data_IF_764698294312
#
_entry.id   IF_764698294312
#
_cell.length_a   1.000
_cell.length_b   1.000
_cell.length_c   1.000
_cell.angle_alpha   90.00
_cell.angle_beta   90.00
_cell.angle_gamma   90.00
#
_symmetry.space_group_name_H-M   'P 1'
#
loop_
_entity.id
_entity.type
_entity.pdbx_description
1 polymer ?
#
# COMPACT_ATOMS: atom_id res chain seq x y z
N UNK A 1 -8.00 52.41 -33.19
CA UNK A 1 -7.82 50.91 -33.59
C UNK A 1 -8.49 50.32 -31.85
N UNK A 2 -9.08 49.05 -31.87
CA UNK A 2 -9.02 48.15 -30.65
C UNK A 2 -8.22 47.79 -29.65
N UNK A 3 -8.60 47.99 -28.57
CA UNK A 3 -7.39 47.81 -27.71
C UNK A 3 -7.07 46.40 -27.24
N UNK A 4 -5.54 45.62 -27.70
CA UNK A 4 -5.82 44.36 -27.52
C UNK A 4 -5.44 43.91 -26.24
N UNK A 5 -5.99 43.09 -26.12
CA UNK A 5 -5.95 42.22 -24.48
C UNK A 5 -5.25 41.49 -24.36
N UNK A 6 -4.18 41.24 -23.21
CA UNK A 6 -3.26 40.41 -23.16
C UNK A 6 -3.84 39.47 -21.88
N UNK A 7 -3.55 37.87 -21.82
CA UNK A 7 -4.15 37.71 -20.21
C UNK A 7 -2.53 36.71 -20.46
N UNK A 8 -2.06 37.05 -19.05
CA UNK A 8 -0.34 36.14 -18.59
C UNK A 8 -0.83 35.71 -17.28
N UNK A 9 -0.63 34.41 -17.12
CA UNK A 9 -0.50 33.86 -16.18
C UNK A 9 0.93 34.08 -14.89
N UNK A 10 0.49 34.95 -13.72
CA UNK A 10 1.62 35.01 -13.23
C UNK A 10 1.96 34.43 -11.98
N UNK A 11 3.03 33.47 -11.70
CA UNK A 11 3.51 32.78 -10.58
C UNK A 11 2.66 33.60 -9.16
N UNK A 12 2.28 33.29 -8.23
CA UNK A 12 1.88 33.18 -7.17
C UNK A 12 3.64 33.43 -5.86
N UNK A 13 3.58 34.57 -5.74
CA UNK A 13 5.28 34.51 -4.68
C UNK A 13 5.08 33.52 -3.26
N UNK A 14 3.67 33.91 -3.03
CA UNK A 14 3.04 32.84 -1.57
C UNK A 14 2.37 31.78 -2.30
N UNK A 15 3.00 30.42 -1.69
CA UNK A 15 1.92 29.22 -2.00
C UNK A 15 1.05 29.32 -0.42
N UNK A 16 0.45 29.04 -0.40
CA UNK A 16 -0.69 28.60 0.59
C UNK A 16 -0.18 27.31 1.53
N UNK A 17 0.63 27.92 2.70
CA UNK A 17 1.22 26.96 3.61
C UNK A 17 0.06 25.35 3.79
N UNK A 18 -0.31 25.73 3.93
CA UNK A 18 -1.71 24.30 3.81
C UNK A 18 -1.50 23.11 3.24
N UNK A 19 -0.91 23.64 1.65
CA UNK A 19 -0.64 22.89 0.55
C UNK A 19 0.55 21.79 0.93
N UNK A 20 1.46 22.21 1.52
CA UNK A 20 3.27 22.02 2.12
C UNK A 20 2.35 20.95 3.09
N UNK A 21 1.63 22.06 4.74
CA UNK A 21 1.55 20.89 5.21
C UNK A 21 1.00 18.98 4.97
N UNK A 22 -0.33 19.61 4.31
CA UNK A 22 -0.83 18.27 3.64
C UNK A 22 0.21 17.42 2.84
N UNK A 23 0.75 17.93 2.25
CA UNK A 23 1.94 17.22 1.40
C UNK A 23 2.60 16.46 2.53
N UNK A 24 3.29 17.28 3.44
CA UNK A 24 4.31 16.72 4.49
C UNK A 24 3.86 15.51 5.06
N UNK A 25 2.48 15.59 5.69
CA UNK A 25 1.77 15.04 6.50
C UNK A 25 1.39 13.37 5.40
N UNK A 26 1.06 13.69 3.97
CA UNK A 26 0.78 12.51 3.64
C UNK A 26 2.01 11.31 3.60
N UNK A 27 3.41 12.00 2.90
CA UNK A 27 4.49 11.56 2.56
C UNK A 27 5.11 10.61 4.37
N UNK A 28 4.45 11.72 5.13
CA UNK A 28 5.43 11.38 7.05
C UNK A 28 4.20 10.07 7.14
N UNK A 29 2.81 9.92 6.77
CA UNK A 29 1.74 8.81 7.09
C UNK A 29 2.35 7.62 5.85
N UNK A 30 2.94 7.95 4.33
CA UNK A 30 3.21 6.91 3.65
C UNK A 30 4.20 6.15 4.43
N UNK A 31 5.37 6.88 4.59
CA UNK A 31 6.76 6.23 5.15
C UNK A 31 6.86 5.37 6.41
N UNK A 32 5.86 5.97 7.07
CA UNK A 32 5.52 4.49 8.64
C UNK A 32 4.86 3.18 8.08
N UNK A 33 3.59 3.89 7.45
CA UNK A 33 2.62 2.74 7.41
C UNK A 33 3.64 1.78 5.98
N UNK A 34 4.58 2.40 5.43
CA UNK A 34 5.08 1.42 4.07
C UNK A 34 6.39 0.59 5.01
N UNK A 35 7.10 1.25 6.09
CA UNK A 35 8.38 0.78 6.58
C UNK A 35 7.60 -0.42 7.33
N UNK A 36 6.41 -0.18 8.54
CA UNK A 36 5.78 -1.39 9.25
C UNK A 36 5.46 -2.38 8.23
N UNK A 37 4.86 -2.43 7.09
CA UNK A 37 4.10 -2.39 5.98
C UNK A 37 5.21 -3.98 5.50
N UNK A 38 6.14 -3.32 4.98
CA UNK A 38 7.60 -4.33 4.89
C UNK A 38 7.81 -4.99 5.80
N UNK A 39 8.36 -4.62 7.04
CA UNK A 39 9.02 -5.12 8.20
C UNK A 39 7.82 -6.47 8.80
N UNK A 40 5.96 -6.37 8.96
CA UNK A 40 5.53 -7.38 9.10
C UNK A 40 5.53 -8.60 8.09
N UNK A 41 5.54 -8.01 6.74
CA UNK A 41 5.66 -8.58 5.81
C UNK A 41 7.00 -9.57 5.55
N UNK A 42 8.04 -9.20 6.30
CA UNK A 42 9.08 -9.89 5.90
C UNK A 42 9.19 -10.99 7.28
N UNK A 43 8.88 -10.56 8.23
CA UNK A 43 8.52 -11.80 9.67
C UNK A 43 7.37 -12.75 9.05
N UNK A 44 6.69 -12.71 8.07
CA UNK A 44 5.90 -13.66 7.46
C UNK A 44 6.44 -13.92 6.88
N UNK A 45 7.11 -13.42 5.82
CA UNK A 45 8.08 -14.70 5.10
C UNK A 45 9.26 -15.04 5.91
N UNK A 46 9.84 -14.86 6.44
CA UNK A 46 10.83 -15.94 6.91
C UNK A 46 10.29 -16.19 8.13
N UNK A 47 8.84 -16.80 8.91
CA UNK A 47 8.38 -17.38 9.94
C UNK A 47 8.21 -18.58 8.52
N UNK A 48 8.39 -19.03 6.92
CA UNK A 48 8.50 -19.88 5.91
C UNK A 48 9.55 -19.63 5.52
N UNK A 49 10.56 -19.32 6.17
CA UNK A 49 12.26 -19.57 5.72
C UNK A 49 12.23 -19.30 4.23
N UNK A 50 11.75 -18.03 4.02
CA UNK A 50 12.14 -17.18 2.63
C UNK A 50 10.90 -18.01 1.58
N UNK A 51 10.16 -19.13 2.13
CA UNK A 51 9.07 -19.26 0.71
C UNK A 51 7.60 -18.29 0.99
N UNK A 52 7.59 -18.02 -0.50
CA UNK A 52 6.57 -17.22 -1.01
C UNK A 52 4.70 -17.40 -0.45
N UNK A 53 4.70 -17.28 0.38
CA UNK A 53 2.79 -17.72 1.50
C UNK A 53 1.92 -17.08 0.53
N UNK A 54 1.70 -15.80 -0.19
CA UNK A 54 1.05 -15.58 -0.48
C UNK A 54 0.07 -16.96 -1.51
N UNK A 55 -1.08 -16.47 -1.76
CA UNK A 55 -1.30 -18.18 -2.25
C UNK A 55 -1.31 -19.42 -2.41
N UNK A 56 -0.51 -19.85 -1.14
CA UNK A 56 -0.11 -21.05 -0.82
C UNK A 56 -0.52 -22.06 -1.00
N UNK A 57 -0.80 -23.58 -1.48
CA UNK A 57 -1.36 -24.63 -1.04
C UNK A 57 -0.97 -25.04 -0.08
N UNK A 58 -1.53 -25.48 1.14
CA UNK A 58 -1.15 -25.85 2.45
C UNK A 58 -1.76 -27.09 2.25
N UNK A 59 -0.53 -28.18 2.74
CA UNK A 59 -0.55 -29.68 3.27
C UNK A 59 -0.69 -29.83 4.33
N UNK A 60 -1.39 -30.21 4.92
CA UNK A 60 -1.04 -30.21 6.45
C UNK A 60 -1.09 -31.98 6.72
N UNK A 61 0.01 -32.26 7.70
CA UNK A 61 0.52 -33.78 7.58
C UNK A 61 0.33 -33.34 9.19
N UNK A 62 -0.42 -34.72 9.54
CA UNK A 62 -0.59 -35.64 10.48
C UNK A 62 0.38 -36.23 11.60
N UNK A 63 1.17 -36.18 12.68
CA UNK A 63 1.67 -36.66 13.19
C UNK A 63 1.69 -37.29 14.39
N UNK A 64 2.35 -38.22 15.32
CA UNK A 64 1.80 -39.05 16.76
C UNK A 64 -0.02 -39.24 16.83
N UNK A 65 0.03 -40.41 15.88
CA UNK A 65 -1.28 -40.95 15.61
C UNK A 65 -1.59 -41.96 16.49
N UNK A 66 -2.26 -41.76 17.29
CA UNK A 66 -2.57 -42.89 18.50
C UNK A 66 -4.04 -42.88 18.29
N UNK A 67 -4.37 -44.11 18.36
CA UNK A 67 -5.34 -45.34 17.81
C UNK A 67 -6.26 -45.75 19.47
N UNK A 68 -7.09 -44.99 19.44
CA UNK A 68 -8.01 -45.41 20.81
C UNK A 68 -8.18 -46.88 20.50
N UNK A 69 -7.85 -48.32 21.46
CA UNK A 69 -8.38 -49.03 21.34
C UNK A 69 -9.46 -49.29 22.15
N UNK A 70 -10.47 -50.14 21.20
CA UNK A 70 -11.97 -49.93 21.81
C UNK A 70 -12.29 -51.42 23.16
N UNK A 71 -11.22 -51.31 23.22
CA UNK A 71 -11.01 -52.69 23.89
C UNK A 71 -11.10 -52.74 25.29
N UNK A 72 -11.59 -51.33 26.11
CA UNK A 72 -11.73 -50.91 27.48
C UNK A 72 -12.90 -51.50 28.02
N UNK A 73 -13.79 -51.68 27.51
CA UNK A 73 -14.89 -52.57 28.13
C UNK A 73 -14.13 -53.76 28.64
N UNK A 74 -13.58 -53.85 29.97
CA UNK A 74 -12.86 -55.06 31.25
C UNK A 74 -12.00 -55.88 30.03
N UNK A 75 -11.86 -56.98 31.69
CA UNK A 75 -10.75 -57.14 31.19
C UNK A 75 -10.03 -58.32 31.29
N UNK A 76 -8.29 -58.90 30.18
CA UNK A 76 -7.27 -59.44 30.82
C UNK A 76 -6.53 -59.60 29.76
N UNK A 77 -5.03 -59.11 29.80
CA UNK A 77 -3.81 -59.19 29.96
C UNK A 77 -3.22 -58.86 28.89
N UNK A 78 -1.88 -58.37 28.55
CA UNK A 78 -1.15 -57.13 28.43
C UNK A 78 -0.54 -57.39 27.17
N UNK A 79 -0.10 -56.25 25.80
CA UNK A 79 1.04 -56.12 25.34
C UNK A 79 1.15 -56.30 24.24
N UNK A 80 1.15 -54.96 23.41
CA UNK A 80 1.24 -54.74 21.91
C UNK A 80 1.95 -53.46 21.85
N UNK A 81 3.51 -53.04 21.16
CA UNK A 81 4.70 -52.01 21.02
C UNK A 81 3.91 -50.92 20.25
N UNK A 82 4.15 -49.70 20.35
CA UNK A 82 4.18 -48.65 19.30
C UNK A 82 4.27 -48.47 18.27
N UNK A 83 3.68 -48.80 17.23
CA UNK A 83 4.15 -48.67 15.78
C UNK A 83 3.71 -47.13 15.15
N UNK A 84 4.63 -46.44 15.29
CA UNK A 84 4.47 -44.88 14.51
C UNK A 84 3.98 -44.65 13.22
N UNK A 85 2.96 -44.39 12.62
CA UNK A 85 3.17 -43.96 11.68
C UNK A 85 2.85 -42.30 11.14
N UNK A 86 3.31 -42.00 10.16
CA UNK A 86 3.68 -40.94 9.57
C UNK A 86 2.22 -40.85 8.14
N UNK A 87 1.59 -40.22 8.33
CA UNK A 87 -0.18 -39.91 7.03
C UNK A 87 -0.22 -38.67 6.79
N UNK A 88 0.39 -38.39 5.41
CA UNK A 88 0.07 -37.63 4.43
C UNK A 88 -1.35 -37.35 4.11
N UNK A 89 -1.93 -36.34 4.15
CA UNK A 89 -2.88 -36.09 3.57
C UNK A 89 -3.00 -35.36 2.54
N UNK A 90 -2.97 -35.40 1.25
CA UNK A 90 -3.11 -34.72 0.15
C UNK A 90 -4.68 -34.25 -0.08
N UNK A 91 -5.18 -32.92 -0.19
CA UNK A 91 -6.28 -32.46 -0.33
C UNK A 91 -6.36 -31.75 -1.76
N UNK A 92 -6.34 -33.61 -3.00
CA UNK A 92 -6.46 -33.26 -4.53
C UNK A 92 -7.70 -33.05 -4.66
N UNK A 93 -7.53 -31.93 -5.69
CA UNK A 93 -9.28 -31.32 -5.93
C UNK A 93 -9.72 -32.35 -7.34
N UNK A 94 -10.95 -32.66 -7.35
CA UNK A 94 -11.69 -33.31 -8.66
C UNK A 94 -11.40 -32.16 -9.57
N UNK A 95 -11.15 -32.81 -10.76
CA UNK A 95 -10.96 -31.85 -11.97
C UNK A 95 -10.82 -33.37 -12.99
N UNK A 96 -11.55 -33.81 -13.61
CA UNK A 96 -12.08 -35.11 -14.79
C UNK A 96 -11.52 -35.69 -15.42
N UNK A 97 -12.30 -36.93 -15.55
CA UNK A 97 -11.76 -38.62 -16.13
C UNK A 97 -11.68 -38.33 -17.35
N UNK A 98 -10.06 -38.91 -18.28
CA UNK A 98 -10.49 -40.30 -19.35
C UNK A 98 -9.32 -40.23 -19.67
N UNK A 99 -9.28 -41.83 -19.53
CA UNK A 99 -8.11 -43.10 -20.50
C UNK A 99 -6.86 -43.38 -19.97
N UNK A 100 -7.21 -44.97 -19.76
CA UNK A 100 -6.64 -45.89 -20.34
C UNK A 100 -5.31 -46.61 -19.53
N UNK A 101 -5.61 -47.41 -18.24
CA UNK A 101 -4.88 -48.76 -18.13
C UNK A 101 -3.56 -49.05 -18.47
N UNK A 102 -2.64 -49.30 -17.44
CA UNK A 102 -2.21 -50.80 -17.46
C UNK A 102 -1.08 -51.16 -16.56
N UNK A 103 -1.45 -52.37 -15.61
CA UNK A 103 -0.98 -52.98 -13.84
C UNK A 103 0.57 -52.80 -14.10
N UNK A 104 1.51 -52.99 -13.03
CA UNK A 104 0.69 -53.87 -12.04
C UNK A 104 0.81 -53.19 -10.01
N UNK A 105 -0.04 -53.84 -9.75
CA UNK A 105 -0.25 -53.60 -7.97
C UNK A 105 0.72 -53.50 -6.68
N UNK A 106 0.88 -52.02 -6.30
CA UNK A 106 1.21 -51.82 -5.11
C UNK A 106 -0.04 -51.36 -3.70
N UNK A 107 -0.28 -52.27 -2.91
CA UNK A 107 -1.24 -52.08 -2.10
C UNK A 107 -1.14 -51.05 -0.97
N UNK A 108 -1.14 -49.53 -1.78
CA UNK A 108 -1.20 -48.36 -1.01
C UNK A 108 -2.26 -48.40 -0.34
N UNK A 109 -2.63 -48.56 1.31
CA UNK A 109 -3.95 -48.26 2.03
C UNK A 109 -4.61 -46.52 1.27
N UNK A 110 -4.93 -46.44 0.64
CA UNK A 110 -5.38 -45.43 0.32
C UNK A 110 -6.97 -45.11 1.18
N UNK A 111 -6.46 -44.97 2.25
CA UNK A 111 -7.65 -44.10 2.99
C UNK A 111 -8.27 -43.22 2.67
N UNK A 112 -8.72 -42.76 2.06
CA UNK A 112 -9.87 -41.67 1.27
C UNK A 112 -10.62 -41.37 3.01
N UNK A 113 -10.36 -40.82 3.64
CA UNK A 113 -10.52 -39.93 4.50
C UNK A 113 -11.91 -38.82 3.58
N UNK A 114 -13.17 -39.74 3.51
CA UNK A 114 -14.35 -38.33 3.13
C UNK A 114 -14.66 -37.40 3.93
N UNK A 115 -13.64 -36.47 4.37
CA UNK A 115 -13.96 -35.41 4.68
C UNK A 115 -15.08 -34.93 4.18
N UNK A 116 -16.54 -35.10 4.44
CA UNK A 116 -17.63 -34.52 3.54
C UNK A 116 -17.36 -33.03 4.27
N UNK A 117 -17.72 -32.37 2.89
CA UNK A 117 -17.56 -30.77 3.04
C UNK A 117 -19.39 -30.21 3.58
N UNK A 118 -19.05 -30.03 5.03
CA UNK A 118 -20.46 -29.48 5.91
C UNK A 118 -20.24 -28.42 6.07
N UNK A 119 -21.62 -27.61 6.05
CA UNK A 119 -21.74 -26.14 6.35
C UNK A 119 -22.51 -26.23 7.73
N UNK A 120 -21.84 -26.58 8.56
CA UNK A 120 -22.09 -25.57 10.12
C UNK A 120 -21.59 -24.42 10.46
N UNK A 121 -21.98 -23.22 10.66
CA UNK A 121 -21.24 -22.33 11.00
C UNK A 121 -21.28 -22.40 13.06
N UNK A 122 -20.37 -22.13 13.58
CA UNK A 122 -19.58 -22.55 14.90
C UNK A 122 -19.05 -21.17 15.12
N UNK A 123 -20.02 -20.29 16.67
CA UNK A 123 -18.83 -19.41 16.93
C UNK A 123 -17.96 -20.01 17.96
N UNK A 124 -16.72 -19.47 18.21
CA UNK A 124 -15.77 -19.58 19.29
C UNK A 124 -15.20 -18.75 19.93
N UNK A 125 -15.80 -17.83 21.23
CA UNK A 125 -15.42 -16.98 22.09
C UNK A 125 -14.08 -17.36 22.61
N UNK A 126 -12.75 -16.48 22.16
CA UNK A 126 -12.00 -16.72 22.87
C UNK A 126 -11.39 -15.63 24.14
N UNK A 127 -12.23 -15.68 25.48
CA UNK A 127 -12.11 -15.04 26.22
C UNK A 127 -10.63 -14.89 27.43
N UNK A 128 -9.46 -13.70 26.93
CA UNK A 128 -8.61 -13.76 27.95
C UNK A 128 -8.90 -13.79 29.57
N UNK A 129 -8.94 -14.73 30.19
CA UNK A 129 -8.71 -15.14 31.58
C UNK A 129 -8.73 -16.47 32.16
N UNK A 130 -7.45 -16.98 32.52
CA UNK A 130 -7.15 -18.39 33.15
C UNK A 130 -8.72 -18.70 34.14
N UNK A 131 -9.66 -18.93 33.72
CA UNK A 131 -11.01 -19.72 34.33
C UNK A 131 -10.71 -20.99 33.87
N UNK A 132 -10.61 -22.26 34.66
CA UNK A 132 -11.34 -23.21 34.26
C UNK A 132 -12.39 -23.03 33.75
N UNK A 133 -12.80 -23.33 32.35
CA UNK A 133 -14.12 -23.13 31.78
C UNK A 133 -13.94 -25.07 31.80
N UNK A 134 -15.27 -25.38 33.03
CA UNK A 134 -15.88 -26.69 32.59
C UNK A 134 -16.80 -26.11 31.19
N UNK A 135 -16.08 -26.74 29.99
CA UNK A 135 -17.12 -26.81 28.80
C UNK A 135 -17.99 -28.14 29.07
N UNK A 136 -19.32 -27.06 29.22
CA UNK A 136 -19.95 -28.05 29.10
C UNK A 136 -20.51 -28.74 27.26
N UNK A 137 -20.12 -29.80 27.18
CA UNK A 137 -19.77 -30.26 26.29
C UNK A 137 -21.07 -30.35 25.31
N UNK A 138 -21.18 -29.30 24.39
CA UNK A 138 -22.48 -29.77 23.57
C UNK A 138 -22.09 -30.94 22.81
N UNK A 139 -23.16 -31.83 22.72
CA UNK A 139 -23.13 -33.55 22.31
C UNK A 139 -22.46 -33.71 21.04
N UNK A 140 -21.35 -34.10 20.84
CA UNK A 140 -20.66 -34.58 19.73
C UNK A 140 -21.31 -35.00 18.40
N UNK A 141 -21.49 -34.37 17.17
CA UNK A 141 -21.91 -34.65 16.69
C UNK A 141 -21.45 -35.65 16.00
N UNK A 142 -21.86 -37.07 15.74
CA UNK A 142 -21.17 -38.32 15.22
C UNK A 142 -20.28 -37.64 13.93
N UNK A 143 -18.58 -38.44 13.78
CA UNK A 143 -18.02 -38.27 12.49
C UNK A 143 -17.05 -36.37 12.53
N UNK A 144 -17.10 -35.48 12.99
CA UNK A 144 -16.83 -34.48 13.21
C UNK A 144 -14.92 -34.73 14.24
N UNK A 145 -14.15 -34.52 13.69
CA UNK A 145 -12.88 -34.51 14.54
C UNK A 145 -12.97 -33.15 15.57
N UNK A 146 -12.67 -33.47 16.93
CA UNK A 146 -12.94 -32.81 17.92
C UNK A 146 -11.47 -31.75 18.02
N UNK A 147 -11.23 -30.58 18.13
CA UNK A 147 -10.31 -29.75 18.23
C UNK A 147 -9.72 -29.21 19.38
N UNK A 148 -8.92 -29.33 19.86
CA UNK A 148 -8.13 -29.52 21.22
C UNK A 148 -6.97 -28.75 20.77
N UNK A 149 -6.58 -27.51 22.07
CA UNK A 149 -5.43 -27.24 21.90
C UNK A 149 -4.95 -27.83 23.54
N UNK A 150 -3.66 -28.96 23.43
CA UNK A 150 -2.89 -29.30 24.67
C UNK A 150 -1.27 -29.22 24.40
N UNK A 151 -0.96 -28.68 25.07
CA UNK A 151 0.72 -28.04 25.33
C UNK A 151 0.97 -27.29 24.17
N UNK A 152 -0.14 -26.22 23.80
CA UNK A 152 0.13 -25.51 22.73
C UNK A 152 0.10 -25.96 21.61
N UNK A 153 -0.04 -27.12 21.66
CA UNK A 153 -0.12 -28.09 20.43
C UNK A 153 -1.85 -28.41 19.92
N UNK A 154 -2.24 -28.41 18.34
CA UNK A 154 -3.19 -28.38 17.96
C UNK A 154 -3.63 -30.21 17.71
N UNK A 155 -4.46 -30.72 18.51
CA UNK A 155 -4.94 -32.17 18.25
C UNK A 155 -6.16 -31.88 17.78
N UNK A 156 -6.23 -33.08 16.88
CA UNK A 156 -7.34 -33.76 15.86
C UNK A 156 -7.68 -35.51 16.63
N UNK A 157 -9.08 -34.96 17.57
CA UNK A 157 -9.15 -36.35 18.20
C UNK A 157 -10.79 -36.42 17.22
N UNK A 158 -10.82 -37.63 16.86
CA UNK A 158 -12.26 -38.39 16.42
C UNK A 158 -12.11 -39.84 17.66
N UNK A 159 -13.64 -40.53 17.85
CA UNK A 159 -13.73 -41.05 18.65
C UNK A 159 -12.51 -42.58 18.21
N UNK A 160 -11.87 -43.07 17.37
CA UNK A 160 -10.76 -43.91 16.98
C UNK A 160 -9.59 -43.61 16.72
N UNK A 161 -9.21 -42.19 16.75
CA UNK A 161 -7.71 -41.55 16.81
C UNK A 161 -7.77 -40.01 16.83
N UNK A 162 -6.37 -39.90 18.08
CA UNK A 162 -5.53 -38.87 18.34
C UNK A 162 -4.55 -38.57 17.50
N UNK A 163 -4.44 -36.99 16.32
CA UNK A 163 -3.58 -36.73 16.21
C UNK A 163 -3.04 -35.88 16.07
N UNK A 164 -1.87 -34.98 16.39
CA UNK A 164 -1.00 -33.79 15.44
C UNK A 164 -1.08 -33.06 14.51
N UNK A 165 -1.85 -31.89 14.37
CA UNK A 165 -1.87 -31.74 13.38
C UNK A 165 -0.81 -30.27 13.15
N UNK A 166 0.22 -30.54 11.90
CA UNK A 166 0.86 -29.50 11.51
C UNK A 166 1.03 -29.24 9.39
N UNK A 167 1.68 -27.67 9.63
CA UNK A 167 1.85 -27.55 8.13
C UNK A 167 3.18 -28.22 7.47
N UNK A 168 2.90 -29.05 6.72
CA UNK A 168 3.68 -29.35 6.06
C UNK A 168 4.62 -28.87 4.59
N UNK A 169 5.87 -28.39 5.50
CA UNK A 169 6.41 -27.32 4.55
C UNK A 169 7.08 -27.87 3.63
N UNK A 170 7.42 -29.61 3.17
CA UNK A 170 7.86 -29.89 2.32
C UNK A 170 6.67 -30.21 1.07
N UNK A 171 5.71 -30.61 1.01
CA UNK A 171 4.30 -30.74 0.43
C UNK A 171 3.61 -29.58 -0.19
N UNK A 172 3.83 -28.52 0.50
CA UNK A 172 3.23 -27.16 0.80
C UNK A 172 3.44 -26.66 -0.92
N UNK A 173 2.71 -26.35 -1.49
CA UNK A 173 3.13 -25.56 -2.94
C UNK A 173 3.18 -24.07 -2.76
N UNK A 174 4.67 -23.59 -2.73
CA UNK A 174 4.14 -22.36 -2.58
C UNK A 174 3.99 -21.29 -4.05
N UNK A 175 4.14 -20.07 -4.08
CA UNK A 175 3.62 -18.69 -5.01
C UNK A 175 5.05 -18.78 -5.71
N UNK A 176 5.25 -17.98 -6.86
CA UNK A 176 6.22 -17.28 -7.10
C UNK A 176 7.46 -16.30 -6.06
N UNK A 177 8.64 -16.42 -6.19
CA UNK A 177 9.10 -15.40 -5.86
C UNK A 177 9.29 -14.20 -5.83
N UNK A 178 9.16 -14.11 -7.15
CA UNK A 178 8.59 -12.70 -7.53
C UNK A 178 7.40 -12.27 -6.73
N UNK A 179 6.34 -12.92 -6.56
CA UNK A 179 5.15 -11.87 -5.94
C UNK A 179 5.60 -11.26 -4.57
N UNK A 180 6.48 -12.39 -3.68
CA UNK A 180 6.81 -11.77 -2.14
C UNK A 180 7.78 -10.51 -2.61
N UNK A 181 8.94 -10.89 -3.49
CA UNK A 181 10.01 -9.63 -4.13
C UNK A 181 9.10 -8.53 -4.22
N UNK A 182 7.97 -8.95 -4.98
CA UNK A 182 7.10 -7.43 -5.74
C UNK A 182 6.43 -6.82 -4.25
N UNK A 183 5.79 -7.81 -2.94
CA UNK A 183 5.15 -6.79 -2.02
C UNK A 183 5.86 -6.72 -1.17
N UNK A 184 7.37 -6.99 -1.19
CA UNK A 184 8.28 -6.37 0.14
C UNK A 184 9.20 -5.25 -0.88
N UNK A 185 8.90 -4.98 -1.99
CA UNK A 185 9.54 -4.20 -2.48
C UNK A 185 8.98 -2.64 -2.68
N UNK A 186 7.70 -2.71 -2.96
CA UNK A 186 6.51 -2.05 -2.96
C UNK A 186 6.66 -0.89 -2.12
N UNK A 187 6.48 -0.89 -0.77
CA UNK A 187 6.57 -0.44 0.12
C UNK A 187 7.60 -0.01 0.73
N UNK A 188 8.91 -1.03 0.09
CA UNK A 188 10.02 0.26 0.20
C UNK A 188 10.35 1.23 -0.34
N UNK A 189 10.65 1.18 -1.72
CA UNK A 189 10.63 1.85 -2.79
C UNK A 189 9.24 2.97 -1.90
N UNK A 190 8.38 2.40 -1.97
CA UNK A 190 7.43 3.80 -1.10
C UNK A 190 8.15 4.75 0.04
N UNK A 191 8.33 4.04 1.05
CA UNK A 191 9.11 4.33 1.72
C UNK A 191 9.94 5.52 1.74
N UNK A 192 11.24 5.17 0.72
CA UNK A 192 12.17 5.81 0.22
C UNK A 192 11.93 7.06 -0.41
N UNK A 193 10.98 6.99 -1.47
CA UNK A 193 10.27 7.83 -2.56
C UNK A 193 9.50 8.56 -1.19
N UNK A 194 8.70 8.86 -0.05
CA UNK A 194 8.10 9.50 0.60
C UNK A 194 9.37 10.03 1.61
N UNK A 195 9.94 9.69 2.01
CA UNK A 195 11.38 10.03 2.67
C UNK A 195 12.17 11.72 1.95
N UNK A 196 12.67 11.42 0.92
CA UNK A 196 13.06 12.07 -0.36
C UNK A 196 11.94 13.36 -0.43
N UNK A 197 10.79 12.77 -1.00
CA UNK A 197 10.11 13.85 -1.52
C UNK A 197 9.55 14.96 -0.03
N UNK A 198 9.28 14.50 1.34
CA UNK A 198 9.01 14.88 2.70
C UNK A 198 10.29 15.73 2.36
N UNK A 199 11.60 15.62 2.09
CA UNK A 199 12.92 16.45 2.60
C UNK A 199 12.25 17.47 1.36
N UNK A 200 12.60 17.35 0.36
CA UNK A 200 12.18 18.17 -1.10
C UNK A 200 11.51 19.41 -0.50
N UNK A 201 9.98 18.74 -0.04
CA UNK A 201 8.83 19.82 0.49
C UNK A 201 9.59 20.54 1.30
N UNK A 202 10.33 20.41 2.57
CA UNK A 202 10.99 21.15 3.60
C UNK A 202 11.92 22.09 2.93
N UNK A 203 12.88 21.48 2.06
CA UNK A 203 13.80 22.79 2.00
C UNK A 203 13.00 23.89 0.48
N UNK A 204 12.49 23.98 0.34
CA UNK A 204 11.07 24.81 -0.44
C UNK A 204 10.81 25.52 1.00
N UNK A 205 10.83 25.39 1.83
CA UNK A 205 10.31 26.39 2.94
C UNK A 205 10.98 27.74 3.14
N UNK A 206 12.29 27.90 1.96
CA UNK A 206 13.44 29.24 2.80
C UNK A 206 13.80 30.24 2.08
N UNK A 207 13.40 30.20 0.58
CA UNK A 207 13.98 31.52 -0.36
C UNK A 207 13.00 32.34 -0.85
N UNK A 208 12.96 33.38 1.10
CA UNK A 208 12.45 34.76 0.27
C UNK A 208 14.07 35.29 1.04
N UNK A 209 14.56 35.02 1.23
CA UNK A 209 15.33 36.16 2.18
C UNK A 209 17.13 35.91 0.10
N UNK A 210 16.61 36.49 -0.72
CA UNK A 210 18.15 37.49 -1.20
C UNK A 210 19.05 37.13 -1.72
N UNK A 211 19.62 35.86 -1.26
CA UNK A 211 20.66 35.16 -1.81
C UNK A 211 21.08 34.14 -3.06
N UNK A 212 20.17 33.63 -3.19
CA UNK A 212 20.19 32.74 -4.43
C UNK A 212 19.02 32.56 -5.31
N UNK A 213 19.13 33.48 -6.27
CA UNK A 213 18.06 33.46 -7.33
C UNK A 213 18.04 32.68 -8.88
N UNK A 214 18.60 31.34 -8.08
CA UNK A 214 18.30 30.51 -8.87
C UNK A 214 17.99 29.07 -8.31
N UNK A 215 17.00 29.34 -7.42
CA UNK A 215 16.24 28.11 -6.82
C UNK A 215 14.91 27.83 -8.18
N UNK A 216 14.54 27.07 -8.69
CA UNK A 216 13.65 26.55 -9.52
C UNK A 216 12.12 27.00 -9.43
N UNK A 217 10.61 27.01 -9.89
CA UNK A 217 9.72 28.02 -9.26
C UNK A 217 9.49 26.89 -8.73
N UNK A 218 8.28 27.01 -7.77
CA UNK A 218 7.58 25.74 -7.28
C UNK A 218 6.60 25.00 -7.70
N UNK A 219 6.12 25.69 -8.59
CA UNK A 219 5.21 24.41 -9.71
C UNK A 219 5.76 23.51 -10.55
N UNK A 220 7.18 23.59 -10.56
CA UNK A 220 8.13 22.62 -11.81
C UNK A 220 8.09 21.09 -11.08
N UNK A 221 7.93 21.04 -9.66
CA UNK A 221 8.01 19.99 -9.00
C UNK A 221 6.85 19.21 -9.24
N UNK A 222 5.69 19.82 -9.28
CA UNK A 222 4.52 19.65 -9.05
C UNK A 222 3.96 18.19 -10.30
N UNK A 223 4.47 18.32 -11.46
CA UNK A 223 4.04 17.79 -12.40
C UNK A 223 5.23 16.10 -12.37
N UNK A 224 6.56 16.19 -11.90
CA UNK A 224 6.96 15.33 -11.96
C UNK A 224 6.45 14.47 -10.55
N UNK A 225 5.99 15.39 -9.23
CA UNK A 225 5.25 14.28 -8.29
C UNK A 225 4.09 13.96 -8.54
N UNK A 226 3.52 14.05 -9.72
CA UNK A 226 2.25 13.89 -9.66
C UNK A 226 2.22 12.56 -10.67
N UNK A 227 3.38 12.43 -11.09
CA UNK A 227 3.47 11.07 -12.13
C UNK A 227 4.25 9.99 -10.94
N UNK A 228 4.67 10.07 -9.91
CA UNK A 228 5.56 9.90 -9.50
C UNK A 228 4.66 9.06 -8.41
N UNK A 229 3.50 10.37 -7.98
CA UNK A 229 2.56 9.96 -6.99
C UNK A 229 1.32 8.88 -7.08
N UNK A 230 0.75 9.11 -9.27
CA UNK A 230 -0.05 8.40 -9.57
C UNK A 230 1.09 6.74 -9.88
N UNK A 231 2.48 6.58 -10.03
CA UNK A 231 2.71 5.38 -10.47
C UNK A 231 2.65 4.53 -9.31
N UNK A 232 3.16 5.48 -7.97
CA UNK A 232 3.15 4.52 -6.70
C UNK A 232 1.63 4.09 -6.05
N UNK A 233 1.04 5.03 -6.53
CA UNK A 233 -0.58 4.40 -6.07
C UNK A 233 -1.00 3.39 -6.95
N UNK A 234 -0.59 3.12 -7.67
CA UNK A 234 -0.99 1.72 -8.81
C UNK A 234 -0.32 0.91 -8.30
N UNK A 235 1.39 0.92 -8.06
CA UNK A 235 1.64 -0.17 -7.22
C UNK A 235 1.20 -0.49 -6.17
N UNK A 236 1.08 0.43 -5.42
CA UNK A 236 0.50 0.41 -3.60
C UNK A 236 -1.04 -0.39 -3.68
N UNK A 237 -1.86 0.03 -4.56
CA UNK A 237 -2.99 -0.65 -5.01
C UNK A 237 -2.83 -2.07 -5.11
N UNK A 238 -1.73 -2.60 -6.41
CA UNK A 238 -1.91 -3.85 -6.95
C UNK A 238 -1.13 -4.63 -5.72
N UNK A 239 -0.09 -4.27 -4.94
CA UNK A 239 0.49 -4.72 -3.69
C UNK A 239 -0.84 -5.35 -2.74
N UNK A 240 -1.36 -3.94 -2.17
CA UNK A 240 -2.56 -4.35 -1.62
C UNK A 240 -3.64 -5.51 -1.98
N UNK A 241 -3.88 -5.49 -3.31
CA UNK A 241 -4.38 -6.91 -3.51
C UNK A 241 -3.92 -8.40 -3.37
N UNK A 242 -2.91 -7.97 -3.88
CA UNK A 242 -2.27 -9.37 -3.73
C UNK A 242 -1.69 -9.92 -2.26
N UNK A 243 -1.47 -8.94 -1.26
CA UNK A 243 -1.78 -8.88 0.28
C UNK A 243 -2.77 -9.77 0.83
N UNK A 244 -3.70 -8.62 0.53
CA UNK A 244 -5.01 -9.18 0.70
C UNK A 244 -5.69 -10.32 0.14
N UNK A 245 -6.04 -10.78 -0.87
CA UNK A 245 -6.26 -12.04 -1.62
C UNK A 245 -5.29 -13.45 -0.84
N UNK A 246 -4.01 -13.11 -1.59
CA UNK A 246 -3.20 -13.97 -1.18
C UNK A 246 -2.75 -14.37 0.16
N UNK A 247 -2.94 -13.46 1.01
CA UNK A 247 -3.10 -13.93 2.69
C UNK A 247 -4.72 -14.77 3.11
N UNK A 248 -5.79 -14.00 2.19
CA UNK A 248 -7.08 -14.74 2.61
C UNK A 248 -7.00 -15.99 1.81
N UNK A 249 -6.24 -15.62 0.34
CA UNK A 249 -6.89 -17.42 -0.14
C UNK A 249 -5.67 -18.71 1.11
N UNK A 250 -4.83 -18.16 1.43
CA UNK A 250 -3.69 -18.97 2.46
C UNK A 250 -4.94 -18.96 3.49
N UNK A 251 -5.57 -18.47 4.12
CA UNK A 251 -6.20 -18.70 4.99
C UNK A 251 -7.66 -19.82 4.90
N UNK A 252 -8.21 -19.31 3.71
CA UNK A 252 -9.13 -20.33 3.14
C UNK A 252 -8.74 -21.64 3.31
N UNK A 253 -7.70 -22.22 2.57
CA UNK A 253 -7.29 -23.80 3.17
C UNK A 253 -7.27 -24.21 4.54
N UNK A 254 -7.36 -23.36 5.56
CA UNK A 254 -7.74 -23.20 6.98
C UNK A 254 -9.15 -23.76 7.45
N UNK A 255 -9.94 -22.96 6.82
CA UNK A 255 -11.43 -23.35 6.91
C UNK A 255 -11.79 -24.44 7.70
N UNK A 256 -11.31 -25.49 6.42
CA UNK A 256 -11.20 -26.98 6.61
C UNK A 256 -11.23 -27.45 8.17
N UNK A 257 -10.68 -26.79 8.56
CA UNK A 257 -9.98 -27.41 9.58
C UNK A 257 -10.53 -26.26 10.78
N UNK A 258 -10.65 -25.20 10.92
CA UNK A 258 -11.00 -24.35 12.07
C UNK A 258 -12.67 -23.93 11.61
N UNK A 259 -13.49 -24.42 11.13
CA UNK A 259 -14.60 -24.50 11.12
C UNK A 259 -14.77 -23.04 10.46
N UNK A 260 -14.01 -21.82 10.39
CA UNK A 260 -14.55 -20.56 10.59
C UNK A 260 -13.66 -19.90 9.17
N UNK A 261 -14.94 -19.09 8.68
CA UNK A 261 -15.03 -18.66 7.18
C UNK A 261 -14.15 -17.55 7.05
N UNK A 262 -13.17 -17.09 8.08
CA UNK A 262 -12.35 -15.85 7.88
C UNK A 262 -11.30 -15.98 8.75
N UNK A 263 -10.01 -15.60 8.46
CA UNK A 263 -8.97 -16.52 9.20
C UNK A 263 -8.62 -15.54 10.52
N UNK A 264 -8.06 -16.96 11.21
CA UNK A 264 -8.36 -16.71 13.08
C UNK A 264 -6.78 -17.08 13.62
N UNK A 265 -6.91 -16.51 15.21
CA UNK A 265 -5.76 -16.92 15.59
C UNK A 265 -5.63 -17.97 16.35
N UNK A 266 -6.26 -18.90 15.47
CA UNK A 266 -6.03 -20.19 15.75
C UNK A 266 -4.56 -21.20 14.73
N UNK A 267 -4.71 -20.27 13.55
CA UNK A 267 -3.58 -20.37 12.42
C UNK A 267 -2.44 -20.46 13.45
N UNK A 268 -1.99 -19.66 14.05
CA UNK A 268 -1.03 -19.55 15.24
C UNK A 268 -0.71 -20.54 16.12
N UNK A 269 -1.78 -21.49 16.07
CA UNK A 269 -0.94 -23.39 16.12
C UNK A 269 -0.39 -24.06 15.04
N UNK A 270 -0.94 -23.71 14.22
CA UNK A 270 -0.73 -24.57 12.99
C UNK A 270 0.73 -24.76 12.55
N UNK A 271 1.79 -23.00 12.88
CA UNK A 271 2.74 -22.50 11.87
C UNK A 271 3.77 -22.31 13.50
N UNK A 272 3.82 -23.13 15.00
CA UNK A 272 4.00 -23.19 16.14
C UNK A 272 5.69 -23.52 15.66
N UNK A 273 5.60 -24.68 15.02
CA UNK A 273 7.10 -25.46 15.01
C UNK A 273 7.79 -24.54 13.72
N UNK A 274 7.48 -23.54 12.86
CA UNK A 274 7.90 -22.64 11.98
C UNK A 274 8.09 -20.77 13.01
N UNK A 275 7.91 -21.17 13.49
CA UNK A 275 7.88 -19.88 14.33
C UNK A 275 9.19 -19.41 15.22
N UNK A 276 9.93 -20.40 15.33
CA UNK A 276 11.42 -20.46 16.07
C UNK A 276 11.80 -19.08 17.22
N UNK A 277 10.36 -18.59 18.07
CA UNK A 277 10.32 -17.72 19.12
C UNK A 277 9.84 -16.22 18.24
N UNK A 278 9.01 -16.13 16.88
CA UNK A 278 9.04 -15.17 16.99
C UNK A 278 7.96 -14.66 16.92
N UNK A 279 7.54 -13.48 16.02
CA UNK A 279 5.63 -13.04 16.88
C UNK A 279 5.00 -13.72 16.09
N UNK A 280 3.50 -13.93 16.76
CA UNK A 280 2.17 -14.45 15.78
C UNK A 280 1.91 -14.27 14.57
N UNK A 281 2.14 -15.27 14.17
CA UNK A 281 1.89 -14.87 12.52
C UNK A 281 0.66 -14.37 12.25
N UNK A 282 -0.54 -14.57 12.90
CA UNK A 282 -2.16 -14.27 12.41
C UNK A 282 -1.59 -12.57 12.81
N UNK A 283 -0.78 -12.01 13.79
CA UNK A 283 -0.72 -11.26 14.17
C UNK A 283 -0.05 -9.95 13.39
N UNK A 284 1.22 -10.37 12.97
CA UNK A 284 1.58 -10.02 11.82
C UNK A 284 1.14 -9.93 10.64
N UNK A 285 0.28 -10.93 9.74
CA UNK A 285 -0.74 -10.99 9.24
C UNK A 285 -1.51 -9.68 9.21
N UNK A 286 -2.02 -9.52 9.72
CA UNK A 286 -3.02 -8.31 10.17
C UNK A 286 -2.34 -6.87 9.98
N UNK A 287 -1.42 -6.73 10.87
CA UNK A 287 -0.51 -5.63 10.75
C UNK A 287 -0.31 -5.27 9.03
N UNK A 288 0.49 -6.58 8.53
CA UNK A 288 0.62 -6.29 7.08
C UNK A 288 -0.80 -5.58 6.41
N UNK A 289 -1.64 -6.78 6.70
CA UNK A 289 -2.81 -6.05 5.59
C UNK A 289 -3.14 -4.77 6.02
N UNK A 290 -3.78 -4.31 7.27
CA UNK A 290 -3.85 -3.11 7.51
C UNK A 290 -2.55 -1.60 7.26
N UNK A 291 -1.51 -2.23 7.59
CA UNK A 291 -0.39 -1.39 7.23
C UNK A 291 -0.36 -1.25 5.45
N UNK A 292 -0.33 -2.27 4.23
CA UNK A 292 -0.66 -2.24 2.97
C UNK A 292 -1.85 -0.99 2.96
N UNK A 293 -2.69 -1.07 3.67
CA UNK A 293 -4.20 -0.66 3.08
C UNK A 293 -4.03 1.13 3.81
N UNK A 294 -3.80 1.11 4.94
CA UNK A 294 -3.36 2.35 5.30
C UNK A 294 -2.29 3.29 4.55
N UNK A 295 -1.05 2.77 3.69
CA UNK A 295 -0.34 3.24 2.69
C UNK A 295 -1.10 3.69 1.44
N UNK A 296 -2.00 2.80 1.10
CA UNK A 296 -2.38 3.06 -0.13
C UNK A 296 -3.69 3.81 -0.45
N UNK A 297 -4.02 4.29 1.21
CA UNK A 297 -4.78 5.84 1.34
C UNK A 297 -4.10 6.47 1.63
N UNK A 298 -2.74 6.63 2.08
CA UNK A 298 -2.22 7.87 2.03
C UNK A 298 -1.75 8.41 0.55
N UNK A 299 -1.10 7.22 -0.46
CA UNK A 299 -1.05 7.08 -1.88
C UNK A 299 -1.91 7.96 -2.61
N UNK A 300 -3.37 7.88 -2.40
CA UNK A 300 -4.82 8.01 -3.55
C UNK A 300 -5.10 9.10 -2.28
N UNK A 301 -4.53 9.80 -1.09
CA UNK A 301 -5.10 11.39 -0.94
C UNK A 301 -4.09 11.82 -1.02
N UNK A 302 -2.73 11.43 -1.27
CA UNK A 302 -1.49 12.47 -1.94
C UNK A 302 -2.04 12.73 -3.16
N UNK A 303 -2.23 11.92 -3.99
CA UNK A 303 -2.53 12.23 -5.54
C UNK A 303 -4.21 12.64 -5.51
N UNK A 304 -4.76 12.88 -4.81
CA UNK A 304 -5.92 13.77 -4.74
C UNK A 304 -5.70 15.11 -4.36
N UNK A 305 -4.48 15.53 -3.23
CA UNK A 305 -3.44 16.57 -2.73
C UNK A 305 -3.33 17.27 -4.36
N UNK A 306 -2.59 16.53 -4.77
CA UNK A 306 -1.84 17.02 -6.20
C UNK A 306 -2.45 17.21 -7.20
N UNK A 307 -3.67 16.51 -7.69
CA UNK A 307 -4.51 16.71 -8.60
C UNK A 307 -5.52 18.19 -8.23
N UNK A 308 -6.21 18.21 -6.58
CA UNK A 308 -6.92 19.03 -6.42
C UNK A 308 -5.68 20.47 -7.16
N UNK A 309 -4.35 20.93 -6.64
CA UNK A 309 -3.07 21.81 -6.57
C UNK A 309 -3.41 22.24 -8.04
N UNK A 310 -2.98 20.82 -9.00
CA UNK A 310 -2.93 21.26 -10.89
C UNK A 310 -4.63 21.97 -10.82
N UNK A 311 -5.80 21.52 -10.33
CA UNK A 311 -7.09 21.83 -11.14
C UNK A 311 -7.36 23.20 -10.43
N UNK A 312 -7.15 23.62 -9.56
CA UNK A 312 -7.72 25.00 -8.75
C UNK A 312 -6.36 25.71 -9.31
N UNK A 313 -5.35 25.32 -10.00
CA UNK A 313 -4.33 26.14 -10.71
C UNK A 313 -3.70 27.08 -9.31
N UNK A 314 -3.71 26.81 -8.44
CA UNK A 314 -3.73 27.53 -6.73
C UNK A 314 -2.44 27.98 -6.86
N UNK A 315 -1.41 27.93 -7.90
CA UNK A 315 -0.03 28.41 -8.01
C UNK A 315 0.43 29.91 -9.32
N UNK A 316 -1.03 29.98 -9.76
CA UNK A 316 -1.13 31.04 -10.45
C UNK A 316 -2.43 32.25 -10.62
N UNK A 317 -1.45 33.68 -10.83
CA UNK A 317 -2.86 34.82 -10.87
C UNK A 317 -3.04 34.82 -12.46
N UNK A 318 -4.21 34.83 -12.85
CA UNK A 318 -4.39 35.14 -14.01
C UNK A 318 -4.60 37.25 -13.84
N UNK A 319 -3.23 36.96 -14.67
CA UNK A 319 -3.06 38.99 -14.74
C UNK A 319 -3.54 39.49 -16.36
N UNK A 320 -4.35 40.43 -16.11
CA UNK A 320 -4.44 41.00 -17.18
C UNK A 320 -4.04 42.13 -17.37
N UNK A 321 -3.60 42.22 -19.07
CA UNK A 321 -2.51 43.35 -19.23
C UNK A 321 -2.89 43.88 -20.52
N UNK A 322 -3.34 45.22 -19.76
CA UNK A 322 -3.98 45.94 -20.67
C UNK A 322 -3.06 47.14 -22.03
N UNK A 323 -2.84 46.85 -23.07
CA UNK A 323 -1.43 47.75 -23.92
C UNK A 323 -2.35 48.82 -24.29
N UNK A 324 -2.23 49.87 -23.32
CA UNK A 324 -2.85 51.39 -23.83
C UNK A 324 -1.41 51.82 -25.23
N UNK A 325 -2.07 52.17 -26.09
CA UNK A 325 -1.25 53.07 -27.38
C UNK A 325 -1.08 54.42 -26.79
N UNK A 326 0.15 55.20 -26.12
CA UNK A 326 0.07 56.27 -25.64
C UNK A 326 -0.41 57.05 -26.86
N UNK A 327 -1.05 58.11 -27.00
CA UNK A 327 -1.35 59.32 -28.02
C UNK A 327 -0.51 60.00 -27.66
N UNK A 328 -0.22 60.58 -28.90
CA UNK A 328 0.81 61.91 -28.92
C UNK A 328 0.05 63.26 -29.03
N UNK A 329 -0.99 63.23 -28.69
CA UNK A 329 -1.89 64.55 -28.82
C UNK A 329 -2.35 64.79 -27.52
N UNK A 330 -1.86 64.13 -26.53
CA UNK A 330 -2.22 64.63 -24.97
C UNK A 330 -1.69 65.18 -24.41
N UNK A 331 -0.53 66.04 -24.76
CA UNK A 331 0.57 66.95 -24.21
C UNK A 331 0.39 68.63 -23.85
N UNK A 332 -1.25 68.63 -24.03
CA UNK A 332 -1.33 70.12 -23.41
C UNK A 332 -2.25 70.11 -22.09
N UNK A 333 -2.05 70.65 -21.29
CA UNK A 333 -2.75 70.72 -20.37
C UNK A 333 -3.68 70.22 -19.54
N UNK A 334 -2.59 69.33 -18.88
CA UNK A 334 -2.83 68.56 -17.43
C UNK A 334 -1.58 69.17 -16.23
N UNK A 335 -2.14 70.39 -16.07
CA UNK A 335 -1.23 70.60 -14.30
C UNK A 335 -2.44 69.75 -13.41
N UNK A 336 -2.35 68.32 -13.55
CA UNK A 336 -2.62 67.79 -11.90
C UNK A 336 -1.60 66.98 -11.63
N UNK A 337 -1.52 66.89 -10.26
CA UNK A 337 -0.41 66.74 -9.12
C UNK A 337 -1.47 64.86 -9.25
N UNK A 338 -1.79 64.24 -9.93
CA UNK A 338 -1.79 62.41 -9.46
C UNK A 338 -0.91 61.55 -10.81
N UNK A 339 0.30 61.79 -10.37
CA UNK A 339 0.77 61.10 -10.83
C UNK A 339 0.89 59.56 -10.01
N UNK A 340 0.32 59.01 -10.34
CA UNK A 340 0.20 57.56 -9.53
C UNK A 340 1.43 56.89 -9.95
N UNK A 341 1.95 57.00 -8.74
CA UNK A 341 3.31 56.56 -8.69
C UNK A 341 2.99 55.04 -9.01
N UNK A 342 3.60 54.01 -9.48
CA UNK A 342 3.27 52.68 -9.64
C UNK A 342 4.42 52.41 -8.45
N UNK A 343 3.98 52.16 -7.26
CA UNK A 343 5.26 52.25 -6.21
C UNK A 343 5.91 51.31 -6.91
N UNK A 344 6.87 51.65 -6.73
CA UNK A 344 8.36 50.78 -6.60
C UNK A 344 7.90 49.03 -5.70
N UNK A 345 7.12 48.46 -5.79
CA UNK A 345 6.91 46.98 -5.50
C UNK A 345 7.98 46.19 -6.62
N UNK A 346 9.09 45.68 -5.59
CA UNK A 346 9.96 44.85 -6.22
C UNK A 346 9.13 43.91 -6.74
N UNK A 347 8.27 43.86 -7.72
CA UNK A 347 7.51 42.84 -8.20
C UNK A 347 8.95 41.97 -9.11
N UNK A 348 9.47 40.94 -8.87
CA UNK A 348 9.99 40.08 -9.38
C UNK A 348 11.10 40.76 -10.75
N UNK A 349 12.35 40.72 -9.97
CA UNK A 349 13.48 41.96 -11.10
C UNK A 349 13.88 40.73 -12.26
N UNK A 350 13.46 39.14 -12.05
CA UNK A 350 13.19 38.26 -12.97
C UNK A 350 12.47 38.15 -14.39
N UNK A 351 10.90 38.88 -13.83
CA UNK A 351 10.41 38.93 -15.20
C UNK A 351 10.72 40.51 -15.66
N UNK A 352 10.62 41.31 -15.11
CA UNK A 352 11.46 42.67 -15.49
C UNK A 352 12.91 42.38 -16.70
N UNK A 353 13.47 41.23 -15.72
CA UNK A 353 14.74 41.25 -16.98
C UNK A 353 14.22 40.72 -18.20
N UNK A 354 13.35 39.65 -18.31
CA UNK A 354 13.18 39.14 -19.53
C UNK A 354 12.58 40.56 -20.44
N UNK A 355 12.18 41.27 -19.45
CA UNK A 355 11.28 42.65 -20.19
C UNK A 355 12.03 43.91 -21.04
N UNK A 356 12.97 44.17 -19.67
CA UNK A 356 14.56 44.95 -20.14
C UNK A 356 15.10 44.42 -21.35
N UNK A 357 15.35 43.25 -21.04
CA UNK A 357 16.24 42.44 -22.40
C UNK A 357 15.14 42.68 -23.62
N UNK A 358 13.73 42.04 -23.55
CA UNK A 358 13.21 42.37 -25.00
C UNK A 358 12.81 44.02 -25.42
N UNK A 359 12.77 44.97 -24.17
CA UNK A 359 13.28 46.59 -24.67
C UNK A 359 14.19 47.07 -25.17
N UNK A 360 15.58 46.08 -24.63
CA UNK A 360 16.63 46.49 -24.45
C UNK A 360 17.03 45.73 -26.57
N UNK A 361 16.91 44.49 -26.59
CA UNK A 361 16.69 43.76 -28.31
C UNK A 361 15.71 45.08 -28.87
N UNK A 362 14.90 45.36 -28.52
CA UNK A 362 13.72 46.26 -29.43
C UNK A 362 14.68 47.79 -29.45
N UNK A 363 14.59 48.25 -28.53
CA UNK A 363 15.90 49.51 -28.71
C UNK A 363 17.30 49.03 -29.96
N UNK A 364 17.43 47.91 -29.66
CA UNK A 364 18.74 47.57 -30.66
C UNK A 364 18.88 47.54 -31.82
N UNK A 365 17.36 46.75 -32.14
CA UNK A 365 16.89 46.30 -33.53
C UNK A 365 16.72 48.46 -34.40
N UNK A 366 16.27 49.17 -33.15
CA UNK A 366 15.68 50.37 -33.82
C UNK A 366 16.96 51.41 -33.69
N UNK A 367 18.07 51.08 -33.54
CA UNK A 367 19.47 51.52 -34.18
C UNK A 367 20.06 51.57 -35.08
N UNK A 368 19.62 50.46 -36.06
CA UNK A 368 19.76 50.03 -37.61
C UNK A 368 18.55 50.73 -38.37
N UNK A 369 17.51 51.15 -37.67
CA UNK A 369 16.47 51.84 -38.63
C UNK A 369 16.17 53.09 -37.66
N UNK A 370 16.87 53.82 -38.76
CA UNK A 370 17.05 55.63 -38.64
C UNK A 370 15.95 55.64 -39.45
N UNK A 371 14.35 55.76 -39.54
CA UNK A 371 13.55 56.42 -39.79
C UNK A 371 12.61 56.47 -39.09
N UNK A 372 12.16 57.68 -38.71
CA UNK A 372 11.19 57.94 -37.21
C UNK A 372 9.48 57.14 -37.05
N UNK A 373 9.64 56.43 -36.18
CA UNK A 373 8.23 55.72 -35.89
C UNK A 373 8.25 55.87 -34.22
N UNK A 374 7.26 56.13 -34.12
CA UNK A 374 6.37 56.43 -33.32
C UNK A 374 6.62 55.14 -31.85
N UNK A 375 7.18 55.82 -30.68
CA UNK A 375 6.99 54.59 -29.46
C UNK A 375 5.90 53.89 -28.78
N UNK A 376 5.18 53.46 -28.55
CA UNK A 376 4.03 52.70 -27.66
C UNK A 376 4.38 53.38 -26.61
N UNK A 377 4.15 54.02 -25.50
CA UNK A 377 4.68 54.04 -23.76
C UNK A 377 3.76 52.41 -23.07
N UNK A 378 3.89 51.13 -22.72
CA UNK A 378 3.65 50.21 -22.17
C UNK A 378 3.35 50.98 -20.62
N UNK A 379 1.90 51.39 -20.59
CA UNK A 379 1.34 51.48 -18.80
C UNK A 379 1.04 50.14 -18.06
N UNK A 380 1.11 49.71 -17.43
CA UNK A 380 0.87 48.07 -17.13
C UNK A 380 -0.32 48.79 -16.00
N UNK A 381 -1.31 48.81 -15.93
CA UNK A 381 -2.41 48.52 -15.10
C UNK A 381 -3.12 47.50 -14.34
N UNK A 382 -2.77 47.48 -12.87
CA UNK A 382 -3.04 46.36 -12.52
C UNK A 382 -4.34 46.49 -11.85
N UNK A 383 -5.50 45.55 -12.12
CA UNK A 383 -6.89 45.61 -11.57
C UNK A 383 -7.05 44.18 -10.89
N UNK A 384 -7.11 44.75 -9.58
CA UNK A 384 -7.32 43.87 -8.37
C UNK A 384 -8.48 43.16 -8.44
#
# INVERSE_FOLDING_TARGET
>A
MRPRRFHQYVEKVDINVAWRVMHVFCFIGIAISSMEGAFAFCEIYDIFNYRCILYAKVSTKLTGIEFKNKTDISPSSPSITENKVDMLVDSEEVKDSMKSANNPKMHNLNLKLNLGIFESDYYIEVGTNTRKLNFEQAKPVPGVPHIYIYDDELWLSNETMTARAHVGMTSTVFATVMMCNFVILVPFIGFVVAAVFTFIVLLFRRTHRGLIDSVPADWLYVYPLAIVTSTMTILAVVALNLVYNGLNAFCAHFVHFTGQNRCSPLLDYFTKEQKLGRRDLYRSMKLSQNCFFISTMFWIAQLVVILMRIFCSVDFYLIKVLIRKKSRFDDEDYDDEDYFDVGEYEFAANSQMKLIDLVRELKAQKQDKNKARIIPDITIAKYQ
#
